data_IF_686085674124
#
_entry.id   IF_686085674124
#
_cell.length_a   1.000
_cell.length_b   1.000
_cell.length_c   1.000
_cell.angle_alpha   90.00
_cell.angle_beta   90.00
_cell.angle_gamma   90.00
#
_symmetry.space_group_name_H-M   'P 1'
#
loop_
_entity.id
_entity.type
_entity.pdbx_description
1 polymer ?
#
# COMPACT_ATOMS: atom_id res chain seq x y z
N UNK A 1 -0.86 2.93 -10.64
CA UNK A 1 -1.52 1.26 -11.50
C UNK A 1 -2.16 0.70 -10.07
N UNK A 2 -1.50 0.89 -9.20
CA UNK A 2 -2.58 0.00 -7.83
C UNK A 2 -3.77 0.50 -7.46
N UNK A 3 -4.15 2.54 -7.79
CA UNK A 3 -5.34 2.96 -7.53
C UNK A 3 -6.09 2.33 -8.81
N UNK A 4 -5.88 2.48 -10.13
CA UNK A 4 -6.70 1.96 -11.29
C UNK A 4 -6.92 0.23 -11.06
N UNK A 5 -6.29 -0.28 -10.15
CA UNK A 5 -6.41 -1.62 -10.21
C UNK A 5 -7.68 -1.94 -8.86
N UNK A 6 -7.32 -1.42 -7.95
CA UNK A 6 -7.76 -1.58 -6.45
C UNK A 6 -9.24 -0.49 -6.35
N UNK A 7 -9.39 0.40 -7.07
CA UNK A 7 -10.60 1.49 -6.51
C UNK A 7 -11.77 0.57 -6.70
N UNK A 8 -12.09 -0.54 -7.52
CA UNK A 8 -13.62 -0.87 -7.43
C UNK A 8 -13.93 -2.23 -6.32
N UNK A 9 -12.73 -2.51 -5.70
CA UNK A 9 -12.42 -3.39 -4.81
C UNK A 9 -12.74 -2.49 -3.76
N UNK A 10 -11.95 -2.19 -3.22
CA UNK A 10 -12.19 -1.26 -2.04
C UNK A 10 -12.20 0.29 -1.26
N UNK A 11 -11.62 0.84 -2.84
CA UNK A 11 -11.30 2.30 -2.81
C UNK A 11 -9.58 2.39 -2.69
N UNK A 12 -9.16 1.69 -2.80
CA UNK A 12 -7.80 1.47 -2.74
C UNK A 12 -6.84 1.96 -1.41
N UNK A 13 -7.30 1.02 -0.54
CA UNK A 13 -6.81 1.44 1.21
C UNK A 13 -5.02 1.40 1.62
N UNK A 14 -3.98 0.99 0.88
CA UNK A 14 -2.67 0.33 0.82
C UNK A 14 -2.08 1.64 1.92
N UNK A 15 -2.22 2.31 2.52
CA UNK A 15 -1.73 3.09 3.73
C UNK A 15 -2.82 3.03 4.59
N UNK A 16 -2.36 2.60 6.06
CA UNK A 16 -2.96 2.06 6.98
C UNK A 16 -3.53 3.37 7.58
N UNK A 17 -2.48 4.55 7.73
CA UNK A 17 -3.22 5.78 7.72
C UNK A 17 -3.93 6.87 7.12
N UNK A 18 -3.98 6.81 6.56
CA UNK A 18 -4.85 7.19 5.03
C UNK A 18 -6.39 7.02 5.26
N UNK A 19 -6.00 5.13 5.59
CA UNK A 19 -7.57 4.66 5.63
C UNK A 19 -8.12 4.99 7.09
N UNK A 20 -7.30 5.02 8.32
CA UNK A 20 -7.60 5.28 9.33
C UNK A 20 -8.13 6.63 9.31
N UNK A 21 -7.28 7.92 8.83
CA UNK A 21 -7.89 9.23 8.48
C UNK A 21 -9.31 9.20 8.35
N UNK A 22 -9.60 8.59 7.17
CA UNK A 22 -11.30 8.12 6.39
C UNK A 22 -11.99 7.60 7.60
N UNK A 23 -11.40 6.51 7.94
CA UNK A 23 -12.43 5.87 9.36
C UNK A 23 -12.78 6.54 10.08
N UNK A 24 -12.22 7.58 11.13
CA UNK A 24 -12.10 8.63 11.86
C UNK A 24 -13.41 9.79 11.51
N UNK A 25 -13.12 10.59 10.23
CA UNK A 25 -13.64 11.20 10.13
C UNK A 25 -15.39 10.99 9.83
N UNK A 26 -15.12 9.78 9.08
CA UNK A 26 -16.59 9.47 8.32
C UNK A 26 -17.32 8.96 9.15
N UNK A 27 -17.05 8.63 9.81
CA UNK A 27 -17.05 7.68 11.40
C UNK A 27 -18.87 6.52 11.21
N UNK A 28 -18.25 5.35 10.28
CA UNK A 28 -19.84 5.15 9.89
C UNK A 28 -19.36 3.35 10.76
N UNK A 29 -19.90 2.74 11.36
CA UNK A 29 -20.15 1.44 11.49
C UNK A 29 -19.44 0.39 10.91
N UNK A 30 -19.80 0.34 9.53
CA UNK A 30 -19.31 -0.47 8.68
C UNK A 30 -17.69 0.03 7.54
N UNK A 31 -17.09 1.47 8.18
CA UNK A 31 -16.28 1.88 7.73
C UNK A 31 -14.92 1.04 8.66
N UNK A 32 -15.33 1.16 10.36
CA UNK A 32 -15.09 0.74 11.24
C UNK A 32 -14.71 -0.69 11.51
N UNK A 33 -15.77 -1.45 11.13
CA UNK A 33 -15.74 -3.04 10.81
C UNK A 33 -14.84 -3.46 9.83
N UNK A 34 -14.73 -2.71 8.18
CA UNK A 34 -14.14 -3.28 7.69
C UNK A 34 -12.29 -2.83 8.00
N UNK A 35 -12.37 -1.97 8.79
CA UNK A 35 -11.13 -1.13 9.35
C UNK A 35 -9.77 -2.04 9.15
N UNK A 36 -9.74 -3.55 9.79
CA UNK A 36 -8.71 -4.15 10.06
C UNK A 36 -8.03 -4.44 8.87
N UNK A 37 -8.79 -4.99 8.33
CA UNK A 37 -8.13 -4.92 6.85
C UNK A 37 -7.06 -4.04 5.96
N UNK A 38 -7.24 -2.84 6.07
CA UNK A 38 -6.36 -1.64 5.77
C UNK A 38 -5.19 -1.97 6.65
N UNK A 39 -5.00 -2.11 7.92
CA UNK A 39 -4.11 -2.44 8.72
C UNK A 39 -3.34 -3.82 8.41
N UNK A 40 -3.95 -5.18 7.98
CA UNK A 40 -3.69 -6.78 8.00
C UNK A 40 -2.71 -6.50 6.89
N UNK A 41 -3.97 -6.18 5.98
CA UNK A 41 -3.36 -6.13 4.74
C UNK A 41 -1.90 -5.87 3.82
N UNK A 42 -1.82 -4.42 3.94
CA UNK A 42 -0.58 -3.58 4.01
C UNK A 42 0.52 -4.03 4.81
N UNK A 43 0.36 -4.44 6.03
CA UNK A 43 1.71 -4.68 6.30
C UNK A 43 2.42 -5.93 6.47
N UNK A 44 1.28 -7.72 6.14
CA UNK A 44 1.29 -8.59 5.58
C UNK A 44 2.46 -7.84 4.06
N UNK A 45 1.78 -7.10 3.14
CA UNK A 45 1.94 -6.99 2.18
C UNK A 45 3.71 -6.40 1.93
N UNK A 46 3.64 -5.62 2.79
CA UNK A 46 4.98 -4.41 3.05
C UNK A 46 6.15 -5.75 3.83
N UNK A 47 5.78 -6.71 4.92
CA UNK A 47 6.56 -7.88 5.28
C UNK A 47 7.16 -8.34 4.05
N UNK A 48 6.34 -9.10 3.15
CA UNK A 48 6.57 -10.09 1.84
C UNK A 48 7.07 -9.10 1.02
N UNK A 49 7.30 -7.90 1.01
CA UNK A 49 7.94 -7.02 -0.02
C UNK A 49 9.24 -7.11 0.34
N UNK A 50 9.46 -6.67 2.08
CA UNK A 50 10.96 -6.68 2.41
C UNK A 50 11.37 -8.16 2.23
N UNK A 51 10.75 -9.13 2.48
CA UNK A 51 11.48 -10.39 2.55
C UNK A 51 12.14 -10.40 1.18
N UNK A 52 11.66 -10.50 0.18
CA UNK A 52 11.73 -10.67 -1.29
C UNK A 52 12.83 -9.90 -2.12
N UNK A 53 12.71 -8.61 -1.37
CA UNK A 53 14.09 -7.44 -1.63
C UNK A 53 15.04 -8.08 -1.01
N UNK A 54 15.11 -8.03 0.33
CA UNK A 54 16.14 -8.74 0.77
C UNK A 54 16.97 -10.01 0.74
N UNK A 55 15.87 -10.70 0.86
CA UNK A 55 16.41 -12.17 0.72
C UNK A 55 16.32 -13.45 -0.78
N UNK A 56 15.49 -12.54 -1.45
CA UNK A 56 15.33 -13.63 -2.34
C UNK A 56 16.04 -12.91 -3.55
N UNK A 57 15.91 -11.71 -3.76
CA UNK A 57 16.61 -10.64 -4.45
C UNK A 57 17.78 -10.31 -4.29
N UNK A 58 18.11 -10.71 -3.18
CA UNK A 58 19.67 -9.43 -2.49
C UNK A 58 19.54 -8.39 -2.77
N UNK A 59 18.61 -7.43 -2.90
CA UNK A 59 18.82 -6.21 -3.91
C UNK A 59 18.90 -5.13 -3.28
N UNK A 60 19.82 -5.27 -1.90
CA UNK A 60 19.85 -4.11 -0.84
C UNK A 60 21.01 -3.08 -0.95
N UNK A 61 22.11 -3.35 -1.73
CA UNK A 61 23.17 -2.94 -2.64
C UNK A 61 22.52 -2.08 -3.89
N UNK A 62 22.00 -2.20 -4.59
CA UNK A 62 21.08 -2.53 -6.00
C UNK A 62 20.80 -0.84 -5.82
N UNK A 63 21.18 -0.07 -7.26
CA UNK A 63 21.01 1.78 -7.28
C UNK A 63 19.83 1.35 -8.74
N UNK A 64 18.61 1.77 -8.44
CA UNK A 64 17.55 1.50 -9.39
C UNK A 64 18.27 2.55 -10.63
N UNK A 65 18.35 2.49 -12.10
CA UNK A 65 18.40 3.39 -12.77
C UNK A 65 17.44 3.95 -13.29
N UNK A 66 16.48 5.49 -12.82
CA UNK A 66 15.71 5.84 -13.32
C UNK A 66 15.04 5.80 -14.65
N UNK A 67 14.14 6.04 -15.05
CA UNK A 67 13.42 6.96 -16.80
C UNK A 67 14.33 8.27 -16.96
N UNK A 68 15.08 8.31 -18.12
CA UNK A 68 15.52 9.47 -18.90
C UNK A 68 15.12 10.34 -19.04
N UNK A 69 13.30 10.58 -19.17
CA UNK A 69 12.13 11.13 -19.66
C UNK A 69 12.41 12.40 -18.95
N UNK A 70 13.17 13.07 -19.30
CA UNK A 70 13.03 14.83 -18.98
C UNK A 70 11.71 15.50 -19.03
N UNK A 71 11.46 15.84 -17.99
CA UNK A 71 9.74 16.99 -17.97
C UNK A 71 10.15 17.81 -19.25
N UNK A 72 9.52 17.91 -19.76
CA UNK A 72 9.06 18.81 -21.15
C UNK A 72 7.55 19.56 -21.02
#
# INVERSE_FOLDING_TARGET
>A
MVHLATIPITGTGINPARSLGAAVIYNKDKAWDDQWIFWVGPMIGAAIAAFYHQYILRAGAIKALGSFRSNA
#
